data_IF_988507137012
#
_entry.id   IF_988507137012
#
_cell.length_a   1.000
_cell.length_b   1.000
_cell.length_c   1.000
_cell.angle_alpha   90.00
_cell.angle_beta   90.00
_cell.angle_gamma   90.00
#
_symmetry.space_group_name_H-M   'P 1'
#
loop_
_entity.id
_entity.type
_entity.pdbx_description
1 polymer ?
#
# COMPACT_ATOMS: atom_id res chain seq x y z
N UNK A 1 -29.75 -38.59 -5.93
CA UNK A 1 -30.86 -37.57 -6.97
C UNK A 1 -30.84 -36.51 -5.94
N UNK A 2 -30.69 -35.93 -4.69
CA UNK A 2 -31.36 -35.44 -3.62
C UNK A 2 -30.24 -34.43 -3.60
N UNK A 3 -29.13 -34.33 -3.92
CA UNK A 3 -28.02 -33.57 -3.74
C UNK A 3 -27.76 -32.13 -4.99
N UNK A 4 -27.91 -32.57 -6.05
CA UNK A 4 -27.53 -31.83 -7.17
C UNK A 4 -28.92 -30.84 -7.06
N UNK A 5 -29.86 -31.02 -6.94
CA UNK A 5 -30.86 -30.00 -6.88
C UNK A 5 -30.82 -28.78 -5.65
N UNK A 6 -30.30 -29.68 -4.88
CA UNK A 6 -29.53 -28.05 -3.10
C UNK A 6 -28.67 -27.25 -3.89
N UNK A 7 -27.35 -28.10 -4.85
CA UNK A 7 -26.38 -27.29 -5.37
C UNK A 7 -26.84 -26.45 -6.43
N UNK A 8 -27.94 -26.63 -7.07
CA UNK A 8 -28.82 -25.77 -8.47
C UNK A 8 -29.65 -24.64 -7.70
N UNK A 9 -29.89 -24.82 -6.44
CA UNK A 9 -30.80 -24.14 -5.87
C UNK A 9 -29.74 -23.32 -4.99
N UNK A 10 -28.91 -22.73 -4.46
CA UNK A 10 -27.48 -22.43 -4.06
C UNK A 10 -27.35 -21.35 -4.91
N UNK A 11 -26.72 -21.86 -6.34
CA UNK A 11 -26.35 -21.27 -7.30
C UNK A 11 -27.29 -20.17 -7.70
N UNK A 12 -28.49 -20.35 -7.73
CA UNK A 12 -29.58 -19.50 -8.70
C UNK A 12 -29.82 -18.64 -7.65
N UNK A 13 -30.05 -18.83 -6.09
CA UNK A 13 -29.61 -17.59 -5.45
C UNK A 13 -28.68 -16.30 -5.00
N UNK A 14 -27.54 -17.09 -5.49
CA UNK A 14 -26.35 -16.71 -5.86
C UNK A 14 -26.35 -15.33 -6.42
N UNK A 15 -26.71 -15.66 -7.89
CA UNK A 15 -26.98 -15.02 -8.89
C UNK A 15 -28.33 -13.76 -8.97
N UNK A 16 -29.22 -14.43 -8.33
CA UNK A 16 -30.42 -13.36 -7.86
C UNK A 16 -29.41 -11.86 -6.75
N UNK A 17 -28.97 -12.33 -5.53
CA UNK A 17 -28.07 -11.61 -4.96
C UNK A 17 -27.43 -10.45 -5.52
N UNK A 18 -26.72 -10.80 -6.52
CA UNK A 18 -25.62 -10.37 -7.57
C UNK A 18 -26.08 -9.28 -8.25
N UNK A 19 -27.50 -9.41 -8.73
CA UNK A 19 -28.46 -8.84 -9.41
C UNK A 19 -29.05 -7.72 -8.58
N UNK A 20 -29.77 -8.14 -7.53
CA UNK A 20 -30.35 -7.22 -6.83
C UNK A 20 -29.33 -6.05 -6.54
N UNK A 21 -28.18 -6.43 -6.11
CA UNK A 21 -26.64 -6.19 -5.49
C UNK A 21 -26.49 -4.86 -7.00
N UNK A 22 -26.41 -5.11 -7.70
CA UNK A 22 -25.96 -3.99 -8.66
C UNK A 22 -27.24 -3.06 -9.00
N UNK A 23 -28.25 -3.48 -9.08
CA UNK A 23 -29.40 -2.62 -9.18
C UNK A 23 -29.18 -1.84 -8.06
N UNK A 24 -29.46 -1.55 -6.86
CA UNK A 24 -29.05 -1.29 -5.67
C UNK A 24 -27.85 -0.09 -5.88
N UNK A 25 -27.02 -0.85 -6.16
CA UNK A 25 -25.60 0.12 -6.19
C UNK A 25 -25.91 1.17 -7.38
N UNK A 26 -26.41 0.92 -8.51
CA UNK A 26 -26.79 1.53 -9.98
C UNK A 26 -28.02 2.87 -9.47
N UNK A 27 -28.92 2.52 -8.96
CA UNK A 27 -30.30 3.63 -8.32
C UNK A 27 -29.08 4.47 -7.36
N UNK A 28 -28.03 4.43 -6.65
CA UNK A 28 -27.80 5.01 -5.41
C UNK A 28 -26.79 6.32 -5.88
N UNK A 29 -26.56 6.37 -7.86
CA UNK A 29 -25.50 6.74 -8.04
C UNK A 29 -26.46 7.81 -8.97
N UNK A 30 -27.93 7.97 -8.93
CA UNK A 30 -28.14 8.75 -10.17
C UNK A 30 -29.12 9.76 -9.12
N UNK A 31 -29.05 10.10 -7.80
CA UNK A 31 -29.80 11.14 -7.24
C UNK A 31 -29.03 11.64 -6.21
N UNK A 32 -28.45 12.61 -7.32
CA UNK A 32 -27.42 13.69 -6.56
C UNK A 32 -27.59 15.00 -7.87
N UNK A 33 -28.88 15.06 -8.43
CA UNK A 33 -28.98 16.20 -9.20
C UNK A 33 -30.39 16.95 -9.02
N UNK A 34 -29.84 18.28 -8.16
CA UNK A 34 -31.18 19.01 -7.53
C UNK A 34 -31.31 20.01 -8.76
N UNK A 35 -32.46 20.00 -9.68
CA UNK A 35 -33.26 20.23 -10.99
C UNK A 35 -34.14 21.66 -9.69
N UNK A 36 -33.67 22.45 -10.14
CA UNK A 36 -34.55 23.63 -9.07
C UNK A 36 -34.74 24.24 -10.75
N UNK A 37 -36.67 24.06 -10.95
CA UNK A 37 -37.35 24.76 -11.62
C UNK A 37 -37.51 26.07 -11.39
N UNK A 38 -37.26 26.95 -11.96
CA UNK A 38 -38.01 28.20 -12.33
C UNK A 38 -38.44 28.72 -13.67
N UNK A 39 -39.55 28.57 -14.31
CA UNK A 39 -40.24 28.51 -15.32
C UNK A 39 -40.55 30.28 -15.38
N UNK A 40 -39.62 31.00 -16.37
CA UNK A 40 -40.44 31.64 -17.23
C UNK A 40 -40.08 33.74 -17.07
N UNK A 41 -39.32 34.09 -17.78
CA UNK A 41 -39.82 35.37 -18.48
C UNK A 41 -38.08 35.45 -20.03
N UNK A 42 -38.44 35.83 -20.41
CA UNK A 42 -38.21 36.34 -22.00
C UNK A 42 -37.56 37.19 -21.78
N UNK A 43 -36.59 37.25 -22.69
CA UNK A 43 -35.94 38.96 -23.83
C UNK A 43 -34.49 39.09 -23.37
N UNK A 44 -33.94 38.37 -24.98
CA UNK A 44 -32.85 39.01 -25.90
C UNK A 44 -31.68 40.07 -25.24
N UNK A 45 -30.49 39.11 -24.49
CA UNK A 45 -29.46 40.09 -25.83
C UNK A 45 -28.35 38.91 -25.78
N UNK A 46 -27.82 39.28 -27.23
CA UNK A 46 -26.12 38.34 -27.03
C UNK A 46 -25.15 38.94 -25.95
N UNK A 47 -24.31 38.38 -25.63
CA UNK A 47 -23.07 38.28 -25.60
C UNK A 47 -22.33 36.79 -25.05
N UNK A 48 -21.78 36.37 -26.25
CA UNK A 48 -20.85 34.77 -26.10
C UNK A 48 -19.43 35.70 -25.44
N UNK A 49 -19.78 35.74 -24.12
CA UNK A 49 -18.61 35.50 -22.93
C UNK A 49 -18.17 33.86 -22.56
N UNK A 50 -18.56 32.58 -23.50
CA UNK A 50 -17.56 31.59 -22.70
C UNK A 50 -15.80 32.44 -21.88
N UNK A 51 -16.04 32.71 -20.82
CA UNK A 51 -15.27 32.73 -19.88
C UNK A 51 -14.69 31.75 -19.93
N UNK A 52 -13.70 30.77 -20.66
CA UNK A 52 -12.63 29.69 -20.13
C UNK A 52 -12.59 29.73 -19.09
N UNK A 53 -12.72 29.07 -18.53
CA UNK A 53 -12.79 28.79 -17.25
C UNK A 53 -11.15 28.02 -16.92
N UNK A 54 -10.13 28.54 -16.68
CA UNK A 54 -8.89 28.39 -16.92
C UNK A 54 -8.59 27.31 -15.71
N UNK A 55 -8.43 26.34 -16.37
CA UNK A 55 -7.95 24.92 -15.36
C UNK A 55 -6.88 25.56 -14.85
N UNK A 56 -6.73 25.71 -13.48
CA UNK A 56 -5.63 26.15 -13.04
C UNK A 56 -5.15 25.29 -12.62
N UNK A 57 -4.05 24.92 -13.26
CA UNK A 57 -2.93 23.37 -13.42
C UNK A 57 -2.30 23.78 -11.92
N UNK A 58 -2.92 22.82 -11.07
CA UNK A 58 -2.34 22.47 -9.83
C UNK A 58 -0.77 22.59 -9.83
N UNK A 59 -0.03 23.04 -9.13
CA UNK A 59 1.61 22.48 -9.13
C UNK A 59 2.22 22.38 -7.58
N UNK A 60 3.13 21.91 -7.59
CA UNK A 60 3.71 21.16 -6.21
C UNK A 60 4.15 22.20 -5.05
N UNK A 61 3.94 22.42 -3.78
CA UNK A 61 4.21 23.12 -2.83
C UNK A 61 5.50 22.84 -2.57
N UNK A 62 6.49 23.95 -2.07
CA UNK A 62 7.96 24.13 -1.78
C UNK A 62 7.64 23.40 0.09
N UNK A 63 6.36 23.33 0.55
CA UNK A 63 6.62 22.16 1.79
C UNK A 63 5.96 20.86 0.93
N UNK A 64 5.72 20.65 0.16
CA UNK A 64 4.83 19.47 -0.31
C UNK A 64 5.96 18.02 0.34
N UNK A 65 4.88 17.37 0.43
CA UNK A 65 5.46 15.39 0.94
C UNK A 65 5.62 14.77 -0.17
N UNK A 66 6.67 13.81 -0.21
CA UNK A 66 6.41 12.67 -1.00
C UNK A 66 6.07 11.64 -0.56
N UNK A 67 5.07 10.36 -0.84
CA UNK A 67 4.87 9.16 0.07
C UNK A 67 5.15 8.34 -0.86
N UNK A 68 6.71 7.69 -0.54
CA UNK A 68 7.50 6.34 -1.43
C UNK A 68 6.22 5.34 -0.67
N UNK A 69 5.73 4.28 -1.88
CA UNK A 69 4.89 3.11 -1.12
C UNK A 69 6.04 2.15 -2.40
N UNK A 70 6.26 1.15 -1.43
CA UNK A 70 7.14 0.49 -2.24
C UNK A 70 6.69 -1.24 -2.38
N UNK A 71 6.07 -2.04 -2.84
CA UNK A 71 5.36 -2.88 -2.81
C UNK A 71 6.22 -4.32 -3.09
N UNK A 72 6.87 -5.26 -2.46
CA UNK A 72 7.60 -6.40 -2.83
C UNK A 72 6.72 -7.72 -2.43
N UNK A 73 7.23 -8.38 -3.95
CA UNK A 73 5.95 -9.36 -4.16
C UNK A 73 6.61 -11.27 -4.00
N UNK A 74 7.96 -10.69 -3.33
CA UNK A 74 8.15 -11.86 -2.42
C UNK A 74 7.90 -12.52 -1.07
N UNK A 75 7.86 -11.43 -0.66
CA UNK A 75 7.25 -11.35 0.89
C UNK A 75 5.81 -10.43 1.64
N UNK A 76 5.29 -9.96 0.08
CA UNK A 76 3.69 -9.61 0.28
C UNK A 76 3.99 -8.26 1.44
N UNK A 77 5.02 -7.57 1.22
CA UNK A 77 5.21 -6.25 2.24
C UNK A 77 5.11 -4.86 1.30
N UNK A 78 4.18 -4.11 2.14
CA UNK A 78 4.38 -3.16 1.32
C UNK A 78 5.07 -1.65 2.47
N UNK A 79 6.37 -0.95 1.96
CA UNK A 79 7.09 -0.25 2.91
C UNK A 79 6.56 1.10 1.79
N UNK A 80 6.73 1.85 3.53
CA UNK A 80 6.26 3.35 3.15
C UNK A 80 7.30 4.25 3.68
N UNK A 81 7.70 5.13 2.89
CA UNK A 81 8.96 6.21 3.75
C UNK A 81 8.27 7.56 2.75
N UNK A 82 7.91 8.40 4.08
CA UNK A 82 7.62 10.33 3.73
C UNK A 82 9.05 10.78 3.44
N UNK A 83 9.49 11.51 2.66
CA UNK A 83 10.29 12.26 2.08
C UNK A 83 9.58 13.89 1.88
N UNK A 84 10.27 14.95 2.02
CA UNK A 84 10.33 16.15 1.53
C UNK A 84 10.51 16.11 0.10
N UNK A 85 9.75 17.39 -0.67
CA UNK A 85 10.06 17.14 -1.91
C UNK A 85 11.36 17.71 -2.41
N UNK A 86 12.01 17.07 -3.73
CA UNK A 86 13.20 17.61 -4.20
C UNK A 86 12.60 19.00 -4.88
N UNK A 87 13.73 20.07 -4.54
CA UNK A 87 14.01 21.58 -4.73
C UNK A 87 13.19 21.73 -5.87
N UNK A 88 13.94 20.92 -7.18
CA UNK A 88 13.35 20.68 -8.28
C UNK A 88 12.62 20.36 -8.82
N UNK A 89 11.28 20.06 -8.08
CA UNK A 89 9.72 19.38 -8.51
C UNK A 89 9.08 20.75 -7.64
N UNK A 90 9.52 21.60 -6.86
CA UNK A 90 8.61 22.89 -6.77
C UNK A 90 7.91 23.39 -7.58
N UNK A 91 6.73 23.79 -7.70
CA UNK A 91 6.37 24.33 -8.77
C UNK A 91 5.93 23.59 -10.16
N UNK A 92 6.36 22.17 -9.84
CA UNK A 92 5.78 21.58 -11.04
C UNK A 92 4.52 21.09 -11.05
N UNK A 93 4.52 20.43 -12.35
CA UNK A 93 3.07 19.64 -12.53
C UNK A 93 3.01 18.62 -12.21
N UNK A 94 1.72 17.73 -12.30
CA UNK A 94 1.42 16.23 -12.46
C UNK A 94 2.87 15.53 -13.43
N UNK A 95 2.64 16.33 -14.72
CA UNK A 95 3.06 15.52 -15.91
C UNK A 95 5.12 15.96 -15.62
N UNK A 96 5.32 16.75 -15.40
CA UNK A 96 6.30 16.45 -14.81
C UNK A 96 6.82 16.02 -13.70
N UNK A 97 6.13 15.38 -12.63
CA UNK A 97 6.29 15.00 -11.43
C UNK A 97 6.32 13.50 -12.13
N UNK A 98 5.68 12.96 -12.76
CA UNK A 98 5.25 11.99 -14.09
C UNK A 98 6.77 11.18 -14.83
N UNK A 99 7.45 12.59 -14.58
CA UNK A 99 8.82 12.41 -15.54
C UNK A 99 10.07 12.21 -14.96
N UNK A 100 9.92 13.20 -14.04
CA UNK A 100 11.39 12.50 -12.62
C UNK A 100 10.75 11.49 -12.50
N UNK A 101 9.77 10.71 -11.64
CA UNK A 101 9.47 9.30 -10.98
C UNK A 101 9.28 8.59 -12.14
N UNK A 102 10.19 8.62 -13.21
CA UNK A 102 9.88 7.75 -14.19
C UNK A 102 9.65 6.66 -14.27
N UNK A 103 10.04 5.78 -13.16
CA UNK A 103 10.25 4.03 -12.85
C UNK A 103 8.86 4.15 -11.35
N UNK A 104 8.36 4.85 -11.42
CA UNK A 104 7.25 4.90 -10.16
C UNK A 104 5.81 5.39 -10.53
N UNK A 105 5.15 5.16 -10.41
CA UNK A 105 3.67 4.97 -10.51
C UNK A 105 2.90 6.37 -10.14
N UNK A 106 2.94 7.22 -10.45
CA UNK A 106 2.05 8.70 -9.35
C UNK A 106 0.39 7.91 -9.17
N UNK A 107 0.13 7.83 -8.03
CA UNK A 107 -0.91 7.08 -7.19
C UNK A 107 -1.74 8.45 -7.29
N UNK A 108 -1.28 9.40 -6.32
CA UNK A 108 -1.69 10.92 -6.49
C UNK A 108 -0.92 11.89 -6.15
N UNK A 109 -1.75 12.99 -6.98
CA UNK A 109 -1.17 14.26 -7.29
C UNK A 109 -2.28 14.94 -6.33
N UNK A 110 -1.34 16.19 -5.58
CA UNK A 110 -1.79 17.57 -4.62
C UNK A 110 -1.05 18.25 -4.72
N UNK A 111 -1.08 19.32 -4.84
CA UNK A 111 0.04 20.41 -4.48
C UNK A 111 0.76 20.34 -2.95
N UNK A 112 0.20 19.46 -2.15
CA UNK A 112 0.91 19.57 -0.79
C UNK A 112 1.40 17.97 -0.73
N UNK A 113 0.98 17.07 -1.49
CA UNK A 113 1.16 15.55 -1.46
C UNK A 113 1.24 14.27 -2.45
N UNK A 114 2.33 13.93 -2.98
CA UNK A 114 2.57 13.45 -4.22
C UNK A 114 2.72 11.58 -3.22
N UNK A 115 1.81 10.65 -3.93
CA UNK A 115 2.28 9.68 -3.53
C UNK A 115 2.42 8.68 -4.82
N UNK A 116 3.57 7.99 -5.11
CA UNK A 116 4.32 7.01 -5.58
C UNK A 116 3.92 5.74 -5.17
N UNK A 117 3.95 4.79 -6.52
CA UNK A 117 3.85 3.77 -5.95
C UNK A 117 4.89 2.62 -6.92
N UNK A 118 5.18 1.57 -6.52
CA UNK A 118 6.53 1.17 -7.46
C UNK A 118 6.09 -0.70 -6.97
N UNK A 119 6.15 -1.68 -7.58
CA UNK A 119 6.32 -2.86 -7.07
C UNK A 119 7.64 -3.71 -7.56
N UNK A 120 8.68 -4.33 -6.57
CA UNK A 120 9.61 -5.02 -6.72
C UNK A 120 9.51 -6.30 -7.04
N UNK A 121 10.27 -7.03 -7.34
CA UNK A 121 10.75 -8.25 -7.37
C UNK A 121 11.40 -8.87 -6.18
N UNK A 122 10.72 -9.70 -5.77
CA UNK A 122 11.83 -10.80 -4.46
C UNK A 122 11.25 -10.39 -2.89
N UNK A 123 12.00 -10.38 -2.10
CA UNK A 123 12.01 -9.72 -0.82
C UNK A 123 12.16 -8.58 -0.41
N UNK A 124 11.78 -7.69 0.41
CA UNK A 124 12.04 -6.56 1.23
C UNK A 124 13.38 -6.64 1.91
N UNK A 125 14.30 -5.27 2.52
CA UNK A 125 15.28 -5.69 3.31
C UNK A 125 15.30 -5.39 4.32
N UNK A 126 13.67 -5.46 5.16
CA UNK A 126 13.68 -5.78 6.82
C UNK A 126 13.32 -7.27 6.87
N UNK A 127 13.87 -8.20 6.26
CA UNK A 127 13.65 -9.63 6.77
C UNK A 127 14.94 -9.90 7.61
N UNK A 128 14.28 -10.58 9.14
CA UNK A 128 15.37 -11.00 9.93
C UNK A 128 14.91 -12.56 9.92
N UNK A 129 16.08 -13.47 10.64
CA UNK A 129 15.77 -15.15 11.16
C UNK A 129 16.87 -14.54 12.35
N UNK A 130 16.36 -15.14 13.06
CA UNK A 130 17.35 -15.46 14.82
C UNK A 130 16.94 -16.90 14.95
N UNK A 131 18.40 -17.37 14.76
CA UNK A 131 18.91 -18.66 14.83
C UNK A 131 19.97 -19.23 15.40
N UNK A 132 19.90 -20.30 16.37
CA UNK A 132 21.11 -20.73 17.16
C UNK A 132 22.06 -20.95 15.98
N UNK A 133 23.39 -20.44 16.32
CA UNK A 133 24.56 -20.72 15.72
C UNK A 133 25.79 -20.08 17.00
N UNK A 134 26.59 -21.56 17.15
CA UNK A 134 27.45 -21.82 17.61
C UNK A 134 27.65 -21.62 19.02
N UNK A 135 26.24 -22.22 19.55
CA UNK A 135 26.25 -21.86 21.06
C UNK A 135 25.49 -20.31 21.54
N UNK A 136 24.90 -19.68 20.47
CA UNK A 136 24.52 -18.51 20.85
C UNK A 136 23.23 -18.09 19.72
N UNK A 137 22.64 -16.97 20.00
CA UNK A 137 21.70 -16.41 19.03
C UNK A 137 22.21 -15.97 18.16
N UNK A 138 22.13 -16.41 17.08
CA UNK A 138 22.72 -15.72 15.47
C UNK A 138 21.65 -14.69 14.83
N UNK A 139 21.60 -13.59 14.47
CA UNK A 139 20.79 -12.93 13.68
C UNK A 139 21.22 -12.85 12.30
N UNK A 140 20.68 -13.21 11.18
CA UNK A 140 20.21 -13.50 9.93
C UNK A 140 19.63 -12.37 9.10
N UNK A 141 19.74 -11.51 7.90
CA UNK A 141 19.30 -11.05 7.37
C UNK A 141 18.82 -11.69 5.79
N UNK A 142 17.78 -11.47 5.29
CA UNK A 142 17.50 -12.10 4.30
C UNK A 142 17.13 -11.45 3.41
N UNK A 143 18.20 -11.72 1.94
CA UNK A 143 18.65 -10.41 0.92
C UNK A 143 17.12 -10.61 0.05
N UNK A 144 16.83 -9.61 -1.48
CA UNK A 144 15.79 -9.50 -2.32
C UNK A 144 16.08 -10.79 -3.24
N UNK A 145 16.55 -11.61 -3.36
CA UNK A 145 16.35 -13.45 -3.75
C UNK A 145 16.27 -14.25 -2.73
N UNK A 146 15.95 -13.99 -1.75
CA UNK A 146 15.56 -14.90 -0.39
C UNK A 146 16.93 -15.76 0.34
N UNK A 147 18.34 -15.01 0.04
CA UNK A 147 19.41 -15.61 0.64
C UNK A 147 19.52 -15.35 2.22
N UNK A 148 19.39 -16.34 2.70
CA UNK A 148 19.82 -15.86 4.21
C UNK A 148 21.18 -15.75 4.94
N UNK A 149 22.10 -14.53 4.97
CA UNK A 149 23.33 -14.43 5.50
C UNK A 149 23.40 -14.07 7.12
N UNK A 150 24.27 -14.47 7.52
CA UNK A 150 24.31 -14.49 8.94
C UNK A 150 24.93 -13.01 9.12
N UNK A 151 24.20 -11.89 9.92
CA UNK A 151 24.36 -10.77 10.05
C UNK A 151 25.14 -10.08 11.26
N UNK A 152 25.12 -10.99 12.31
CA UNK A 152 25.93 -10.56 13.27
C UNK A 152 25.52 -11.79 14.74
N UNK A 153 25.73 -12.23 15.24
CA UNK A 153 26.14 -12.92 16.53
C UNK A 153 25.54 -11.85 18.17
N UNK A 154 24.76 -12.59 18.77
CA UNK A 154 24.54 -11.74 19.63
C UNK A 154 25.13 -12.61 20.90
N UNK A 155 25.31 -12.10 22.29
CA UNK A 155 26.06 -12.53 23.49
C UNK A 155 24.58 -13.54 24.25
N UNK A 156 23.39 -13.94 23.46
CA UNK A 156 22.54 -14.70 23.97
C UNK A 156 22.86 -16.31 24.30
N UNK A 157 23.25 -16.77 25.30
CA UNK A 157 23.78 -17.98 25.07
C UNK A 157 22.65 -19.40 25.16
N UNK A 158 22.80 -20.25 24.07
CA UNK A 158 21.12 -21.03 23.97
C UNK A 158 21.25 -22.16 24.92
N UNK A 159 22.52 -22.44 25.77
CA UNK A 159 22.53 -23.31 26.86
C UNK A 159 21.52 -23.15 27.85
N UNK A 160 21.26 -21.52 28.09
CA UNK A 160 19.92 -21.09 29.33
C UNK A 160 18.98 -21.43 29.24
N UNK A 161 18.96 -21.52 27.27
CA UNK A 161 17.16 -20.93 27.03
C UNK A 161 16.45 -22.06 27.88
N UNK A 162 15.43 -22.04 28.04
CA UNK A 162 14.10 -23.39 27.86
C UNK A 162 14.07 -24.06 27.18
N UNK A 163 13.39 -25.68 27.06
CA UNK A 163 13.74 -25.84 25.68
C UNK A 163 12.75 -26.05 24.69
N UNK A 164 11.72 -25.29 25.57
CA UNK A 164 10.63 -24.83 24.24
C UNK A 164 11.57 -23.95 23.57
N UNK A 165 12.01 -22.96 24.17
CA UNK A 165 12.43 -21.82 23.37
C UNK A 165 13.40 -22.06 22.29
N UNK A 166 14.60 -23.24 23.09
CA UNK A 166 15.76 -23.71 22.47
C UNK A 166 15.28 -24.50 20.86
N UNK A 167 14.07 -24.90 21.07
CA UNK A 167 13.01 -25.41 19.55
C UNK A 167 13.01 -24.11 18.54
N UNK A 168 12.16 -23.45 19.32
CA UNK A 168 11.95 -22.07 18.44
C UNK A 168 12.96 -21.35 17.58
N UNK A 169 13.96 -21.46 18.21
CA UNK A 169 15.66 -20.66 18.05
C UNK A 169 15.92 -21.53 16.63
N UNK A 170 16.01 -23.20 16.78
CA UNK A 170 16.72 -24.32 16.47
C UNK A 170 15.36 -23.88 14.64
N UNK A 171 14.10 -23.81 14.97
CA UNK A 171 13.27 -23.72 13.66
C UNK A 171 13.69 -22.49 12.72
N UNK A 172 14.13 -21.64 13.68
CA UNK A 172 14.71 -19.96 13.30
C UNK A 172 12.61 -18.88 13.37
N UNK A 173 13.26 -18.35 14.07
CA UNK A 173 11.98 -17.17 14.37
C UNK A 173 12.66 -16.24 13.39
N UNK A 174 11.25 -15.77 12.37
CA UNK A 174 11.49 -14.25 11.44
C UNK A 174 10.55 -13.47 12.39
N UNK A 175 11.36 -12.41 12.24
CA UNK A 175 10.80 -10.49 12.24
C UNK A 175 10.75 -9.75 10.77
N UNK A 176 10.03 -8.65 10.89
CA UNK A 176 10.34 -7.51 10.44
C UNK A 176 10.20 -6.54 10.29
N UNK A 177 11.57 -6.01 10.18
CA UNK A 177 12.17 -4.38 10.80
C UNK A 177 12.57 -4.95 12.14
N UNK A 178 13.34 -3.51 12.27
CA UNK A 178 14.10 -3.73 13.82
C UNK A 178 13.27 -3.77 15.31
N UNK A 179 12.07 -3.08 14.91
CA UNK A 179 11.09 -3.18 16.26
C UNK A 179 10.92 -4.81 16.35
N UNK A 180 10.35 -5.32 15.64
CA UNK A 180 10.35 -7.06 15.74
C UNK A 180 12.01 -7.75 16.50
N UNK A 181 12.39 -7.51 15.51
CA UNK A 181 13.78 -7.94 15.97
C UNK A 181 14.06 -7.93 17.30
N UNK A 182 14.12 -6.67 17.63
CA UNK A 182 14.22 -6.46 19.22
C UNK A 182 13.37 -7.27 20.21
N UNK A 183 12.35 -6.61 19.76
CA UNK A 183 11.34 -7.44 20.76
C UNK A 183 11.60 -8.77 20.69
N UNK A 184 11.72 -9.88 19.61
CA UNK A 184 11.90 -11.17 19.63
C UNK A 184 13.13 -11.60 20.72
N UNK A 185 14.31 -10.70 20.24
CA UNK A 185 15.37 -10.48 21.15
C UNK A 185 15.23 -10.20 22.72
N UNK A 186 14.37 -9.93 22.95
CA UNK A 186 14.52 -9.58 24.53
C UNK A 186 13.54 -10.30 24.64
N UNK A 187 12.74 -11.42 24.45
CA UNK A 187 12.11 -12.54 24.83
C UNK A 187 13.23 -13.60 25.78
N UNK A 188 14.48 -13.93 25.12
CA UNK A 188 15.30 -14.18 25.10
C UNK A 188 16.42 -13.63 26.55
N UNK A 189 16.44 -12.42 26.82
CA UNK A 189 17.21 -11.82 27.64
C UNK A 189 16.67 -11.85 29.26
#
# INVERSE_FOLDING_TARGET
MRKGWIIALAIFLLIIGVALGVSVYNKNKTDNTNIVDNKKLAEKNEINNVVPTAVVEEKVSPNAKVIQKQYFTGCDHLLKETKDIPENLVNKNKEQVEKYYKDWNVDSFSKNEIIIYKEESGFCNQHYLIKEHNGVLGIYTIDENGKITLKEDTEIQTMYLPEADLEKVKQGIEAVGNMELNSALEDFE
#
